data_IF_661865002371
#
_entry.id   IF_661865002371
#
_cell.length_a   1.000
_cell.length_b   1.000
_cell.length_c   1.000
_cell.angle_alpha   90.00
_cell.angle_beta   90.00
_cell.angle_gamma   90.00
#
_symmetry.space_group_name_H-M   'P 1'
#
loop_
_entity.id
_entity.type
_entity.pdbx_description
1 polymer ?
#
# COMPACT_ATOMS: atom_id res chain seq x y z
N UNK A 1 -7.88 2.02 -7.08
CA UNK A 1 -7.49 3.15 -6.33
C UNK A 1 -6.06 2.41 -7.04
N UNK A 2 -5.65 3.47 -5.68
CA UNK A 2 -3.89 3.43 -6.30
C UNK A 2 -3.79 2.47 -4.14
N UNK A 3 -2.88 2.32 -4.27
CA UNK A 3 -2.15 1.37 -2.83
C UNK A 3 -0.60 2.29 -2.99
N UNK A 4 -0.31 2.89 -1.97
CA UNK A 4 0.97 3.10 -1.91
C UNK A 4 2.12 2.23 -1.17
N UNK A 5 3.11 1.75 -1.17
CA UNK A 5 3.49 1.27 -0.91
C UNK A 5 5.21 2.21 -0.35
N UNK A 6 5.54 2.23 0.58
CA UNK A 6 6.59 3.15 0.62
C UNK A 6 7.43 2.34 1.42
N UNK A 7 8.82 2.34 0.96
CA UNK A 7 9.56 1.24 1.94
C UNK A 7 11.12 2.08 2.34
N UNK A 8 11.25 2.25 3.24
CA UNK A 8 12.99 3.27 4.43
C UNK A 8 14.27 2.19 3.94
N UNK A 9 14.78 2.80 4.05
CA UNK A 9 16.65 2.15 4.47
C UNK A 9 16.55 1.34 4.87
N UNK A 10 15.89 1.22 6.29
CA UNK A 10 15.80 0.31 7.50
C UNK A 10 15.10 -1.10 7.12
N UNK A 11 14.66 -1.26 5.82
CA UNK A 11 13.83 -2.27 5.38
C UNK A 11 12.22 -1.95 6.29
N UNK A 12 11.82 -0.90 6.26
CA UNK A 12 10.63 -0.51 7.04
C UNK A 12 9.39 -0.16 6.07
N UNK A 13 8.15 -0.73 5.98
CA UNK A 13 7.12 -0.09 5.63
C UNK A 13 6.72 0.80 5.94
N UNK A 14 5.90 2.16 5.41
CA UNK A 14 5.29 3.68 5.81
C UNK A 14 3.94 3.03 5.85
N UNK A 15 2.79 2.70 6.98
CA UNK A 15 1.59 2.62 6.83
C UNK A 15 0.71 3.36 7.95
N UNK A 16 -0.07 3.47 8.00
CA UNK A 16 -1.26 4.32 8.95
C UNK A 16 -2.62 3.27 9.48
N UNK A 17 -3.03 4.16 9.93
CA UNK A 17 -4.49 3.15 11.11
C UNK A 17 -5.34 4.34 10.45
N UNK A 18 -6.09 3.26 9.46
CA UNK A 18 -7.35 3.63 8.41
C UNK A 18 -8.59 4.27 9.24
N UNK A 19 -9.19 5.24 8.69
CA UNK A 19 -10.62 5.83 9.78
C UNK A 19 -11.31 4.64 10.44
N UNK A 20 -12.03 4.69 11.43
CA UNK A 20 -12.71 3.73 11.90
C UNK A 20 -14.02 4.21 10.93
N UNK A 21 -14.58 4.34 10.19
CA UNK A 21 -15.90 4.11 8.78
C UNK A 21 -14.79 3.69 7.49
N UNK A 22 -15.55 2.77 7.21
CA UNK A 22 -15.65 1.79 5.38
C UNK A 22 -15.24 0.53 5.78
N UNK A 23 -14.80 0.43 4.83
CA UNK A 23 -13.97 -0.93 4.39
C UNK A 23 -12.46 -0.60 5.31
N UNK A 24 -12.18 -1.83 5.92
CA UNK A 24 -10.96 -2.16 6.67
C UNK A 24 -10.63 -1.36 7.70
N UNK A 25 -11.52 -0.19 8.04
CA UNK A 25 -11.53 0.97 9.33
C UNK A 25 -11.21 0.39 10.41
N UNK A 26 -9.92 1.03 11.23
CA UNK A 26 -8.95 0.90 12.30
C UNK A 26 -7.99 0.32 11.79
N UNK A 27 -7.65 -0.99 10.99
CA UNK A 27 -6.86 -1.76 10.49
C UNK A 27 -5.62 -0.57 10.24
N UNK A 28 -4.52 -0.94 10.70
CA UNK A 28 -2.65 -0.61 10.10
C UNK A 28 -2.76 -0.99 8.42
N UNK A 29 -2.40 -0.45 7.36
CA UNK A 29 -2.89 -0.39 6.47
C UNK A 29 -1.38 0.29 5.60
N UNK A 30 -1.17 0.09 4.39
CA UNK A 30 -0.16 0.98 3.68
C UNK A 30 -0.93 2.27 2.58
N UNK A 31 -0.94 3.68 2.97
CA UNK A 31 -1.61 4.38 2.73
C UNK A 31 -2.36 4.09 0.95
N UNK A 32 -3.42 4.23 1.01
CA UNK A 32 -4.19 4.37 -0.41
C UNK A 32 -5.24 5.52 -0.91
N UNK A 33 -5.34 5.57 -1.53
CA UNK A 33 -6.36 6.74 -2.35
C UNK A 33 -7.68 6.58 -1.83
N UNK A 34 -8.50 7.00 -2.38
CA UNK A 34 -9.79 7.04 -1.99
C UNK A 34 -10.30 5.54 -2.77
N UNK A 35 -11.46 4.83 -2.71
CA UNK A 35 -12.08 3.39 -3.66
C UNK A 35 -13.36 4.11 -3.69
N UNK A 36 -13.54 4.44 -5.08
CA UNK A 36 -14.70 5.32 -5.21
C UNK A 36 -15.57 3.94 -6.92
N UNK A 37 -16.56 3.94 -6.68
CA UNK A 37 -17.40 2.87 -7.38
C UNK A 37 -17.30 3.99 -9.06
N UNK A 38 -17.00 3.17 -9.99
CA UNK A 38 -17.15 3.34 -11.61
C UNK A 38 -16.23 4.27 -11.71
N UNK A 39 -15.14 4.75 -10.81
CA UNK A 39 -14.25 6.02 -11.23
C UNK A 39 -12.90 5.66 -10.61
N UNK A 40 -11.92 5.97 -11.15
CA UNK A 40 -10.77 6.03 -10.85
C UNK A 40 -10.48 7.33 -10.25
N UNK A 41 -9.89 7.09 -8.99
CA UNK A 41 -9.45 8.31 -8.44
C UNK A 41 -8.09 9.05 -8.78
N UNK A 42 -8.00 10.09 -9.09
CA UNK A 42 -6.47 10.68 -9.07
C UNK A 42 -5.17 10.30 -8.62
N UNK A 43 -4.38 10.06 -9.33
CA UNK A 43 -3.32 9.32 -8.77
C UNK A 43 -1.92 10.24 -8.07
N UNK A 44 -2.47 10.90 -6.03
CA UNK A 44 -1.71 11.47 -5.59
C UNK A 44 -1.10 10.96 -4.37
N UNK A 45 0.09 10.83 -4.70
CA UNK A 45 0.53 10.12 -3.55
C UNK A 45 0.62 10.81 -2.12
N UNK A 46 0.29 10.59 -1.11
CA UNK A 46 0.16 11.46 0.30
C UNK A 46 1.66 11.52 0.84
N UNK A 47 2.63 10.91 0.57
CA UNK A 47 4.06 11.03 1.01
C UNK A 47 5.02 11.44 -0.38
N UNK A 48 5.44 12.45 -0.29
CA UNK A 48 6.86 13.06 -0.61
C UNK A 48 7.80 11.68 -1.10
N UNK A 49 8.28 11.33 -2.80
CA UNK A 49 9.08 10.44 -3.12
C UNK A 49 8.85 10.18 -4.41
N UNK A 50 9.89 9.43 -5.16
CA UNK A 50 9.79 9.20 -6.64
C UNK A 50 8.89 7.71 -7.09
N UNK A 51 7.32 7.75 -7.27
CA UNK A 51 6.78 6.90 -6.87
C UNK A 51 6.98 6.26 -8.13
N UNK A 52 7.27 5.06 -8.76
CA UNK A 52 6.85 4.17 -9.83
C UNK A 52 5.79 3.65 -9.31
N UNK A 53 4.64 3.53 -10.71
CA UNK A 53 4.03 2.29 -10.94
C UNK A 53 4.41 0.80 -11.16
N UNK A 54 3.63 -0.09 -10.82
CA UNK A 54 4.18 -1.51 -10.63
C UNK A 54 3.25 -1.41 -12.02
N UNK A 55 3.97 -3.29 -12.28
CA UNK A 55 3.22 -3.09 -13.60
C UNK A 55 1.65 -4.35 -13.23
N UNK A 56 2.05 -5.32 -12.14
CA UNK A 56 0.91 -5.79 -11.46
C UNK A 56 -0.21 -4.71 -10.94
N UNK A 57 -1.65 -5.07 -11.02
CA UNK A 57 -2.37 -4.29 -10.51
C UNK A 57 -3.23 -5.84 -9.72
N UNK A 58 -3.50 -5.04 -8.41
CA UNK A 58 -4.16 -6.27 -7.30
C UNK A 58 -5.98 -6.29 -7.71
N UNK A 59 -6.46 -7.19 -7.21
CA UNK A 59 -7.66 -7.39 -8.07
C UNK A 59 -8.21 -7.98 -6.31
N UNK A 60 -9.09 -7.80 -5.87
CA UNK A 60 -9.91 -8.33 -4.91
C UNK A 60 -11.68 -7.84 -4.78
N UNK A 61 -11.96 -9.30 -4.72
CA UNK A 61 -13.49 -9.60 -4.53
C UNK A 61 -14.00 -9.35 -3.60
N UNK A 62 -14.37 -8.47 -2.85
CA UNK A 62 -15.73 -8.34 -1.79
C UNK A 62 -17.05 -8.75 -1.97
N UNK A 63 -18.01 -9.07 -0.93
CA UNK A 63 -19.13 -9.59 -1.46
C UNK A 63 -19.93 -8.66 -2.31
N UNK A 64 -19.73 -7.62 -2.33
CA UNK A 64 -20.67 -6.41 -2.91
C UNK A 64 -20.17 -5.88 -4.13
N UNK A 65 -18.69 -5.89 -3.90
CA UNK A 65 -18.10 -5.35 -5.48
C UNK A 65 -16.51 -6.02 -5.66
N UNK A 66 -15.98 -5.32 -6.70
CA UNK A 66 -14.45 -5.35 -6.94
C UNK A 66 -13.65 -4.87 -6.78
N UNK A 67 -12.68 -5.05 -6.27
CA UNK A 67 -11.53 -3.79 -6.45
C UNK A 67 -10.57 -3.84 -6.89
N UNK A 68 -9.85 -2.50 -7.83
CA UNK A 68 -8.84 -2.97 -8.56
C UNK A 68 -7.71 -2.11 -7.99
N UNK A 69 -6.79 -2.08 -7.82
CA UNK A 69 -5.50 -1.47 -6.95
C UNK A 69 -4.65 -1.45 -7.75
N UNK A 70 -4.12 0.12 -8.41
CA UNK A 70 -2.44 -0.21 -8.88
C UNK A 70 -1.75 0.26 -7.54
N UNK A 71 -0.38 -0.87 -7.68
CA UNK A 71 0.31 -0.50 -6.56
C UNK A 71 1.59 0.77 -7.05
N UNK A 72 1.40 1.52 -5.83
CA UNK A 72 2.76 2.36 -6.21
C UNK A 72 3.54 2.32 -5.52
N UNK A 73 4.69 2.42 -6.61
CA UNK A 73 6.31 1.99 -4.86
C UNK A 73 7.30 3.22 -4.76
N UNK A 74 7.77 3.36 -3.87
CA UNK A 74 8.71 4.47 -3.77
C UNK A 74 9.90 3.50 -2.45
N UNK A 75 11.27 4.12 -2.34
CA UNK A 75 11.97 4.91 -1.16
C UNK A 75 11.54 5.82 -0.46
N UNK A 76 11.40 5.61 0.67
CA UNK A 76 10.91 6.59 1.49
C UNK A 76 12.08 7.10 2.63
N UNK A 77 12.68 8.26 2.32
CA UNK A 77 13.97 9.10 3.53
C UNK A 77 13.21 9.95 4.38
N UNK A 78 11.80 10.04 4.26
CA UNK A 78 11.40 10.98 5.41
C UNK A 78 9.88 10.22 6.38
N UNK A 79 9.27 9.49 6.67
CA UNK A 79 8.54 9.43 7.36
C UNK A 79 7.36 10.62 8.48
N UNK A 80 6.21 10.71 7.43
CA UNK A 80 5.27 12.01 7.81
C UNK A 80 5.15 11.59 9.28
N UNK A 81 4.86 12.88 10.04
CA UNK A 81 4.61 12.40 11.72
C UNK A 81 3.45 11.52 12.01
N UNK A 82 1.96 11.22 10.83
CA UNK A 82 1.20 11.19 11.21
C UNK A 82 0.82 9.29 10.44
N UNK A 83 1.83 9.07 10.21
CA UNK A 83 2.78 7.46 9.69
C UNK A 83 3.54 6.74 10.63
N UNK A 84 3.49 5.30 10.75
CA UNK A 84 4.32 4.94 11.18
C UNK A 84 4.79 3.56 10.41
N UNK A 85 6.33 3.54 10.58
CA UNK A 85 7.43 2.58 10.23
C UNK A 85 7.19 1.26 10.94
N UNK A 86 6.71 0.19 10.02
CA UNK A 86 6.76 -1.00 10.31
C UNK A 86 7.89 -1.95 9.84
N UNK A 87 8.22 -2.68 10.63
CA UNK A 87 9.48 -3.57 10.27
C UNK A 87 8.83 -4.81 9.25
N UNK A 88 9.32 -4.85 8.23
CA UNK A 88 8.63 -5.61 6.68
C UNK A 88 8.92 -7.28 7.24
N UNK A 89 8.25 -7.89 7.32
CA UNK A 89 8.39 -9.34 7.95
C UNK A 89 7.29 -10.05 7.91
N UNK A 90 7.14 -11.56 8.06
CA UNK A 90 5.98 -12.28 7.95
C UNK A 90 4.69 -11.94 8.80
N UNK A 91 5.24 -11.51 10.00
CA UNK A 91 4.14 -11.45 11.11
C UNK A 91 3.71 -10.05 10.77
N UNK A 92 4.04 -8.77 10.52
CA UNK A 92 3.38 -7.70 9.94
C UNK A 92 2.50 -8.52 8.04
N UNK A 93 3.25 -8.58 7.55
CA UNK A 93 1.82 -9.26 5.95
C UNK A 93 1.42 -10.62 6.30
N UNK A 94 1.35 -11.35 7.19
CA UNK A 94 0.51 -12.33 7.67
C UNK A 94 -0.75 -11.79 8.54
N UNK A 95 -1.05 -10.08 9.39
CA UNK A 95 -1.08 -9.33 10.05
C UNK A 95 -2.43 -8.43 9.31
N UNK A 96 -2.25 -8.11 7.90
CA UNK A 96 -2.35 -7.25 6.73
C UNK A 96 -3.51 -8.09 6.49
N UNK A 97 -4.60 -6.85 6.42
CA UNK A 97 -5.64 -7.17 5.46
C UNK A 97 -5.21 -8.04 4.17
N UNK A 98 -5.77 -8.52 3.32
CA UNK A 98 -5.44 -9.67 2.74
C UNK A 98 -5.46 -8.86 1.35
N UNK A 99 -6.26 -8.11 0.45
CA UNK A 99 -5.92 -6.90 -0.13
C UNK A 99 -4.69 -6.01 -0.06
N UNK A 100 -4.46 -5.74 0.89
CA UNK A 100 -3.52 -5.10 1.49
C UNK A 100 -2.01 -6.14 1.39
N UNK A 101 -2.12 -7.42 1.93
CA UNK A 101 -0.82 -8.36 1.29
C UNK A 101 -0.42 -8.23 0.03
N UNK A 102 -1.66 -8.51 -0.80
CA UNK A 102 -1.60 -8.78 -2.18
C UNK A 102 -0.42 -7.39 -2.88
N UNK A 103 -0.92 -6.52 -2.23
CA UNK A 103 -0.08 -5.24 -2.95
C UNK A 103 1.32 -5.15 -1.83
N UNK A 104 1.56 -5.11 -0.96
CA UNK A 104 3.11 -5.37 -0.29
C UNK A 104 3.89 -6.78 -1.07
N UNK A 105 3.35 -7.63 -1.46
CA UNK A 105 3.97 -8.77 -1.70
C UNK A 105 4.36 -8.57 -3.14
N UNK A 106 3.85 -7.71 -3.99
CA UNK A 106 4.10 -7.05 -5.27
C UNK A 106 5.41 -6.30 -5.17
N UNK A 107 5.05 -5.30 -4.47
CA UNK A 107 5.94 -4.28 -4.07
C UNK A 107 7.10 -5.21 -3.58
N UNK A 108 7.47 -6.13 -2.65
CA UNK A 108 8.37 -6.80 -2.31
C UNK A 108 8.89 -7.53 -3.65
N UNK A 109 8.49 -8.25 -4.39
CA UNK A 109 8.50 -8.61 -6.12
C UNK A 109 9.34 -7.80 -6.52
N UNK A 110 9.12 -6.90 -6.48
CA UNK A 110 9.84 -6.02 -7.43
C UNK A 110 10.98 -5.40 -6.88
N UNK A 111 11.04 -4.77 -5.59
CA UNK A 111 12.30 -5.15 -4.76
C UNK A 111 13.54 -5.85 -5.37
N UNK A 112 13.06 -7.01 -5.01
CA UNK A 112 13.78 -8.26 -5.65
C UNK A 112 14.53 -8.43 -6.74
N UNK A 113 13.40 -7.79 -7.50
CA UNK A 113 13.84 -8.53 -8.91
C UNK A 113 15.19 -6.69 -9.77
N UNK A 114 15.16 -5.95 -8.88
CA UNK A 114 15.78 -4.60 -8.96
C UNK A 114 16.74 -4.68 -8.25
N UNK A 115 17.34 -5.76 -7.42
CA UNK A 115 18.34 -6.05 -6.73
C UNK A 115 19.01 -7.26 -7.83
N UNK A 116 20.29 -6.51 -8.51
CA UNK A 116 21.39 -7.14 -8.82
C UNK A 116 22.35 -7.04 -8.35
#
# INVERSE_FOLDING_TARGET
GYVYIGITKTEKIVMLVRPNKGLLGGMICPPSSEWEPNNFPANIPPIAGSWTMLNQTVKHTFTHFDLELKVMFSYISNVPENYVAKKLNQSLITSTPKVMRKAILEAVNYVKSNIV
#
